data_IF_803846471480
#
_entry.id   IF_803846471480
#
_cell.length_a   1.000
_cell.length_b   1.000
_cell.length_c   1.000
_cell.angle_alpha   90.00
_cell.angle_beta   90.00
_cell.angle_gamma   90.00
#
_symmetry.space_group_name_H-M   'P 1'
#
loop_
_entity.id
_entity.type
_entity.pdbx_description
1 polymer ?
#
# COMPACT_ATOMS: atom_id res chain seq x y z
N UNK A 1 16.08 -7.14 2.32
CA UNK A 1 16.79 -5.84 1.39
C UNK A 1 15.53 -4.90 1.55
N UNK A 2 16.02 -3.76 2.01
CA UNK A 2 15.32 -2.60 2.33
C UNK A 2 16.05 -1.57 1.66
N UNK A 3 16.47 -1.62 0.43
CA UNK A 3 17.52 -0.69 -0.23
C UNK A 3 16.39 0.32 -0.45
N UNK A 4 16.51 1.68 -0.75
CA UNK A 4 15.75 2.57 -1.64
C UNK A 4 15.22 2.25 -3.08
N UNK A 5 16.77 1.93 -3.44
CA UNK A 5 16.81 1.64 -4.89
C UNK A 5 15.58 0.37 -5.42
N UNK A 6 15.54 -0.85 -4.66
CA UNK A 6 14.46 -1.73 -5.04
C UNK A 6 13.21 -1.51 -4.71
N UNK A 7 12.82 -0.25 -3.77
CA UNK A 7 11.64 0.42 -3.85
C UNK A 7 11.01 1.50 -4.78
N UNK A 8 12.32 2.08 -5.63
CA UNK A 8 12.31 3.06 -6.45
C UNK A 8 11.80 2.20 -7.92
N UNK A 9 12.83 0.73 -7.71
CA UNK A 9 12.28 -0.11 -8.91
C UNK A 9 11.02 -0.26 -9.16
N UNK A 10 10.63 -1.04 -8.13
CA UNK A 10 9.11 -1.25 -8.29
C UNK A 10 7.85 0.25 -8.86
N UNK A 11 8.37 1.24 -8.33
CA UNK A 11 7.81 2.45 -8.75
C UNK A 11 7.62 1.93 -10.17
N UNK A 12 9.21 2.67 -11.03
CA UNK A 12 9.27 2.67 -12.24
C UNK A 12 9.17 1.47 -13.08
N UNK A 13 8.46 0.66 -12.66
CA UNK A 13 8.34 -0.58 -13.16
C UNK A 13 6.10 -0.75 -13.11
N UNK A 14 6.03 0.12 -12.95
CA UNK A 14 4.53 0.73 -12.58
C UNK A 14 3.63 -0.20 -11.50
N UNK A 15 4.50 -1.11 -10.29
CA UNK A 15 3.89 -2.13 -9.23
C UNK A 15 3.01 -1.06 -8.38
N UNK A 16 3.46 0.13 -8.31
CA UNK A 16 1.95 0.95 -7.32
C UNK A 16 0.53 0.96 -7.49
N UNK A 17 0.50 1.27 -8.64
CA UNK A 17 -0.79 1.57 -8.99
C UNK A 17 -1.20 -0.21 -9.89
N UNK A 18 -0.53 -1.10 -9.75
CA UNK A 18 -1.03 -3.33 -9.58
C UNK A 18 -1.62 -3.05 -8.13
N UNK A 19 -0.25 -2.47 -7.28
CA UNK A 19 -0.86 -2.95 -5.98
C UNK A 19 -1.93 -2.11 -5.10
N UNK A 20 -2.42 -1.02 -5.75
CA UNK A 20 -3.62 -0.38 -5.59
C UNK A 20 -4.44 -0.95 -5.98
N UNK A 21 -4.75 -1.41 -7.45
CA UNK A 21 -6.11 -2.19 -7.84
C UNK A 21 -5.82 -3.79 -6.52
N UNK A 22 -5.47 -4.31 -6.36
CA UNK A 22 -5.26 -5.67 -5.42
C UNK A 22 -5.51 -5.26 -4.21
N UNK A 23 -5.49 -4.15 -4.06
CA UNK A 23 -6.33 -4.06 -2.46
C UNK A 23 -7.29 -4.04 -1.78
N UNK A 24 -8.52 -4.10 -3.45
CA UNK A 24 -10.20 -4.93 -3.23
C UNK A 24 -10.21 -5.90 -4.20
N UNK A 25 -8.83 -6.49 -4.43
CA UNK A 25 -9.02 -8.13 -4.61
C UNK A 25 -10.33 -8.77 -3.91
N UNK A 26 -11.13 -9.93 -4.71
CA UNK A 26 -11.79 -10.67 -3.24
C UNK A 26 -11.03 -12.13 -2.35
N UNK A 27 -9.56 -11.98 -2.89
CA UNK A 27 -8.88 -13.02 -2.21
C UNK A 27 -8.10 -12.34 -1.01
N UNK A 28 -8.22 -12.96 -0.13
CA UNK A 28 -7.95 -12.42 1.04
C UNK A 28 -6.39 -12.10 1.58
N UNK A 29 -5.76 -13.18 0.83
CA UNK A 29 -4.43 -13.20 1.08
C UNK A 29 -3.63 -12.36 0.29
N UNK A 30 -4.74 -11.96 -1.09
CA UNK A 30 -3.88 -11.10 -1.78
C UNK A 30 -4.07 -9.53 -1.49
N UNK A 31 -4.88 -9.06 -1.13
CA UNK A 31 -5.11 -8.10 -0.23
C UNK A 31 -4.37 -7.67 1.01
N UNK A 32 -3.69 -8.78 1.43
CA UNK A 32 -2.75 -8.87 3.38
C UNK A 32 -1.44 -8.54 2.24
N UNK A 33 -1.50 -9.12 1.41
CA UNK A 33 0.24 -8.86 0.92
C UNK A 33 0.53 -8.04 0.01
N UNK A 34 -0.72 -7.24 -0.55
CA UNK A 34 -0.69 -6.22 -1.66
C UNK A 34 -0.37 -4.99 -0.30
N UNK A 35 -1.25 -5.09 0.72
CA UNK A 35 -1.26 -3.70 1.48
C UNK A 35 0.28 -3.97 2.45
N UNK A 36 0.74 -5.25 2.83
CA UNK A 36 1.91 -5.41 3.28
C UNK A 36 2.96 -4.44 2.55
N UNK A 37 3.14 -5.03 0.78
CA UNK A 37 4.14 -4.68 0.35
C UNK A 37 4.34 -2.99 -0.01
N UNK A 38 2.82 -2.00 -0.23
CA UNK A 38 2.92 -1.01 -0.11
C UNK A 38 3.25 -0.03 1.24
N UNK A 39 2.53 -1.03 2.38
CA UNK A 39 3.29 -0.17 3.60
C UNK A 39 5.03 -0.32 3.48
N UNK A 40 5.95 -1.52 2.85
CA UNK A 40 6.77 -1.46 2.94
C UNK A 40 7.94 -0.34 1.70
N UNK A 41 6.94 -0.12 0.76
CA UNK A 41 7.35 0.79 0.07
C UNK A 41 7.46 2.29 -0.05
N UNK A 42 6.47 2.81 0.86
CA UNK A 42 6.39 4.01 1.26
C UNK A 42 6.99 4.31 2.50
N UNK A 43 7.79 3.56 2.78
CA UNK A 43 8.01 3.74 4.04
C UNK A 43 9.60 4.55 3.47
N UNK A 44 9.51 5.62 4.28
CA UNK A 44 11.04 6.61 3.96
C UNK A 44 10.74 7.14 2.93
N UNK A 45 9.97 6.91 1.95
CA UNK A 45 10.49 7.14 0.44
C UNK A 45 8.84 8.14 -0.05
N UNK A 46 9.35 9.01 -0.36
CA UNK A 46 8.43 10.47 -0.69
C UNK A 46 7.74 10.16 -1.41
N UNK A 47 8.54 9.62 -2.68
CA UNK A 47 8.14 9.54 -4.68
C UNK A 47 6.96 8.88 -4.24
N UNK A 48 7.29 7.37 -3.32
CA UNK A 48 6.40 6.32 -3.66
C UNK A 48 5.16 6.65 -2.49
N UNK A 49 5.12 7.61 -1.58
CA UNK A 49 4.03 8.35 -1.08
C UNK A 49 3.29 8.97 -2.15
N UNK A 50 4.05 9.52 -2.81
CA UNK A 50 2.88 10.69 -4.10
C UNK A 50 2.13 9.81 -4.59
N UNK A 51 3.14 8.68 -5.36
CA UNK A 51 2.75 8.08 -6.55
C UNK A 51 0.65 7.21 -6.17
N UNK A 52 1.69 6.33 -4.68
CA UNK A 52 0.32 5.87 -4.35
C UNK A 52 -0.82 6.51 -3.79
N UNK A 53 -0.96 7.98 -3.87
CA UNK A 53 -1.97 9.11 -3.45
C UNK A 53 -2.05 9.41 -4.78
N UNK A 54 -1.69 9.63 -5.98
CA UNK A 54 -1.87 10.01 -6.75
C UNK A 54 -2.87 8.91 -7.84
N UNK A 55 -2.22 7.33 -7.48
CA UNK A 55 -2.76 6.15 -8.30
C UNK A 55 -4.50 6.28 -7.23
N UNK A 56 -4.86 6.55 -6.08
CA UNK A 56 -6.22 6.87 -5.09
C UNK A 56 -6.28 5.62 -4.48
N UNK A 57 -4.61 5.49 -4.01
CA UNK A 57 -4.37 4.67 -2.86
C UNK A 57 -5.52 4.57 -1.57
N UNK A 58 -4.98 6.01 -1.35
CA UNK A 58 -6.06 6.22 -0.44
C UNK A 58 -7.71 5.75 -0.14
N UNK A 59 -8.13 5.87 -0.97
CA UNK A 59 -9.75 5.60 -1.84
C UNK A 59 -9.92 3.99 -1.08
N UNK A 60 -9.08 3.87 -1.75
CA UNK A 60 -9.36 1.90 -2.38
C UNK A 60 -8.85 1.12 -0.83
N UNK A 61 -7.71 1.97 0.05
CA UNK A 61 -7.31 1.32 1.52
C UNK A 61 -8.35 1.62 2.36
N UNK A 62 -9.25 3.02 2.00
CA UNK A 62 -10.72 3.08 2.89
C UNK A 62 -11.66 1.98 2.83
N UNK A 63 -11.98 1.62 1.11
CA UNK A 63 -13.02 0.27 0.84
C UNK A 63 -12.37 -0.57 1.47
N UNK A 64 -11.53 -0.92 1.34
CA UNK A 64 -10.83 -1.92 2.02
C UNK A 64 -11.03 -2.52 3.58
N UNK A 65 -10.85 -1.19 4.38
CA UNK A 65 -11.34 -1.53 5.59
C UNK A 65 -12.11 -1.68 6.36
N UNK A 66 -13.49 -1.31 5.10
CA UNK A 66 -14.74 -1.84 5.50
C UNK A 66 -14.76 -3.70 5.59
N UNK A 67 -13.93 -4.32 5.23
CA UNK A 67 -14.52 -5.46 5.53
C UNK A 67 -13.88 -5.95 6.90
N UNK A 68 -15.11 -6.35 7.41
CA UNK A 68 -15.12 -7.30 8.87
C UNK A 68 -14.18 -8.48 9.18
N UNK A 69 -13.70 -8.56 9.80
CA UNK A 69 -12.72 -9.79 10.63
C UNK A 69 -11.60 -9.96 10.12
N UNK A 70 -10.92 -8.99 9.07
CA UNK A 70 -9.42 -9.16 8.83
C UNK A 70 -8.68 -8.34 9.50
N UNK A 71 -8.12 -8.68 11.01
CA UNK A 71 -6.93 -7.76 11.61
C UNK A 71 -5.77 -6.84 10.77
N UNK A 72 -5.48 -8.38 10.45
CA UNK A 72 -3.96 -8.27 9.69
C UNK A 72 -3.85 -7.30 8.79
N UNK A 73 -5.16 -7.18 8.17
CA UNK A 73 -5.39 -6.10 6.43
C UNK A 73 -5.61 -4.86 7.23
N UNK A 74 -6.39 -4.78 8.43
CA UNK A 74 -6.36 -3.42 9.37
C UNK A 74 -5.08 -3.28 9.67
N UNK A 75 -4.56 -3.87 10.22
CA UNK A 75 -3.30 -3.48 11.00
C UNK A 75 -2.11 -2.81 9.69
N UNK A 76 -2.22 -3.44 8.26
CA UNK A 76 -1.73 -2.82 7.08
C UNK A 76 -2.11 -2.29 7.09
N UNK A 77 -3.29 -1.61 6.67
CA UNK A 77 -3.94 -0.47 6.13
C UNK A 77 -3.29 1.13 6.88
N UNK A 78 -3.87 0.95 8.08
CA UNK A 78 -3.06 2.02 9.41
C UNK A 78 -2.27 2.02 9.63
N UNK A 79 -1.25 1.20 9.21
CA UNK A 79 0.32 1.23 9.20
C UNK A 79 0.67 1.99 7.77
N UNK A 80 -0.22 1.81 6.29
CA UNK A 80 0.38 2.54 5.41
C UNK A 80 -0.15 4.26 5.76
N UNK A 81 -1.63 4.58 6.13
CA UNK A 81 -2.61 5.66 6.47
C UNK A 81 -1.71 6.41 7.81
N UNK A 82 -0.50 5.57 8.58
CA UNK A 82 0.05 6.44 9.58
C UNK A 82 1.46 6.85 8.52
N UNK A 83 2.02 6.40 7.76
CA UNK A 83 3.11 6.16 6.95
C UNK A 83 2.86 7.49 6.16
N UNK A 84 1.78 7.80 5.77
CA UNK A 84 1.22 8.82 4.66
C UNK A 84 1.25 10.10 5.53
N UNK A 85 0.71 9.97 6.97
CA UNK A 85 0.63 11.37 7.57
C UNK A 85 2.07 11.62 8.35
N UNK A 86 2.95 11.12 8.29
CA UNK A 86 4.34 11.25 9.00
C UNK A 86 5.12 11.82 7.49
N UNK A 87 5.56 13.10 7.99
CA UNK A 87 6.20 14.23 6.93
C UNK A 87 7.46 13.51 6.60
#
# INVERSE_FOLDING_TARGET
YNTKESKDEVREHGGIPELVKLFSSDNQEVRRFATGAARNLIYENAENKAHLIGNGGIAELVKALKIKDDNELAKNITGILWNLSAK
#
